data_IF_464504335524
#
_entry.id   IF_464504335524
#
_cell.length_a   1.000
_cell.length_b   1.000
_cell.length_c   1.000
_cell.angle_alpha   90.00
_cell.angle_beta   90.00
_cell.angle_gamma   90.00
#
_symmetry.space_group_name_H-M   'P 1'
#
loop_
_entity.id
_entity.type
_entity.pdbx_description
1 polymer ?
#
# COMPACT_ATOMS: atom_id res chain seq x y z
N UNK A 1 19.71 8.21 43.14
CA UNK A 1 18.63 8.68 41.95
C UNK A 1 19.56 9.80 41.15
N UNK A 2 19.69 9.21 39.70
CA UNK A 2 20.24 10.33 39.02
C UNK A 2 19.44 11.68 38.64
N UNK A 3 20.01 12.52 39.28
CA UNK A 3 19.54 13.54 38.93
C UNK A 3 20.30 14.59 38.01
N UNK A 4 20.55 14.67 37.12
CA UNK A 4 21.83 15.44 36.12
C UNK A 4 21.94 16.61 36.48
N UNK A 5 22.76 17.09 36.84
CA UNK A 5 23.30 18.62 38.06
C UNK A 5 23.29 19.70 36.30
N UNK A 6 23.07 19.00 35.19
CA UNK A 6 23.35 20.27 34.47
C UNK A 6 21.91 20.63 33.38
N UNK A 7 21.45 21.26 32.97
CA UNK A 7 20.49 21.73 32.09
C UNK A 7 20.46 20.58 31.05
N UNK A 8 21.29 20.61 30.33
CA UNK A 8 21.83 19.60 29.14
C UNK A 8 21.39 18.21 29.77
N UNK A 9 21.88 17.99 30.75
CA UNK A 9 21.55 16.49 31.36
C UNK A 9 20.03 16.08 31.33
N UNK A 10 19.32 17.59 32.04
CA UNK A 10 17.81 17.31 32.37
C UNK A 10 17.23 16.89 30.96
N UNK A 11 17.63 18.52 29.92
CA UNK A 11 16.78 18.04 28.49
C UNK A 11 17.07 16.66 28.02
N UNK A 12 18.09 16.22 27.84
CA UNK A 12 18.49 14.81 27.00
C UNK A 12 17.58 13.85 28.01
N UNK A 13 17.40 14.16 29.35
CA UNK A 13 16.69 13.23 30.14
C UNK A 13 15.33 12.86 29.94
N UNK A 14 14.89 14.01 29.58
CA UNK A 14 13.26 14.44 29.37
C UNK A 14 13.24 13.67 27.62
N UNK A 15 14.03 13.92 26.88
CA UNK A 15 13.78 13.95 25.43
C UNK A 15 13.96 12.59 25.56
N UNK A 16 15.09 11.39 26.35
CA UNK A 16 14.71 10.14 26.68
C UNK A 16 13.29 9.41 27.02
N UNK A 17 12.59 10.11 28.06
CA UNK A 17 11.72 9.76 28.58
C UNK A 17 10.23 9.99 27.10
N UNK A 18 10.32 11.18 26.13
CA UNK A 18 9.32 11.62 25.16
C UNK A 18 9.33 10.23 24.31
N UNK A 19 10.67 9.77 24.23
CA UNK A 19 11.12 8.58 23.12
C UNK A 19 10.04 7.31 23.55
N UNK A 20 10.15 7.04 24.69
CA UNK A 20 9.24 5.77 25.12
C UNK A 20 8.33 4.91 24.39
N UNK A 21 7.25 6.05 23.91
CA UNK A 21 6.47 5.66 23.22
C UNK A 21 6.65 4.89 22.13
N UNK A 22 7.68 5.18 21.12
CA UNK A 22 8.22 4.84 19.88
C UNK A 22 8.75 2.97 20.28
N UNK A 23 9.47 3.02 21.20
CA UNK A 23 9.40 1.67 21.71
C UNK A 23 8.62 0.38 21.78
N UNK A 24 7.51 0.78 23.26
CA UNK A 24 5.99 0.52 23.57
C UNK A 24 5.01 0.57 21.82
N UNK A 25 5.11 1.22 21.06
CA UNK A 25 4.20 0.97 20.16
C UNK A 25 4.88 0.29 19.06
N UNK A 26 6.08 -0.24 18.81
CA UNK A 26 6.58 -1.67 17.59
C UNK A 26 6.47 -3.10 18.79
N UNK A 27 5.80 -3.12 20.44
CA UNK A 27 5.75 -4.37 20.69
C UNK A 27 3.93 -4.17 20.49
N UNK A 28 3.16 -3.08 20.81
CA UNK A 28 1.89 -3.39 20.20
C UNK A 28 1.18 -3.43 19.08
N UNK A 29 1.75 -2.73 18.43
CA UNK A 29 1.52 -2.62 16.54
C UNK A 29 1.84 -3.75 15.80
N UNK A 30 3.13 -4.51 16.64
CA UNK A 30 3.08 -5.44 15.50
C UNK A 30 2.62 -7.34 15.83
N UNK A 31 1.58 -7.06 16.80
CA UNK A 31 0.55 -7.96 17.41
C UNK A 31 -0.88 -7.79 16.80
N UNK A 32 -1.48 -6.34 16.99
CA UNK A 32 -2.78 -5.68 17.26
C UNK A 32 -3.37 -5.32 15.92
N UNK A 33 -4.36 -5.95 15.66
CA UNK A 33 -5.38 -4.85 14.53
C UNK A 33 -5.95 -3.66 14.80
N UNK A 34 -6.08 -3.26 14.13
CA UNK A 34 -6.67 -1.27 14.19
C UNK A 34 -7.96 -1.29 15.04
N UNK A 35 -7.99 -1.89 15.86
CA UNK A 35 -9.15 -2.08 17.04
C UNK A 35 -9.54 -0.96 17.65
N UNK A 36 -10.71 -0.61 18.48
CA UNK A 36 -10.67 0.46 19.08
C UNK A 36 -9.75 0.47 20.87
N UNK A 37 -9.82 -0.57 21.19
CA UNK A 37 -9.11 -1.11 22.11
C UNK A 37 -7.13 -0.96 21.59
N UNK A 38 -7.06 -0.95 20.86
CA UNK A 38 -5.39 -0.41 20.28
C UNK A 38 -5.27 0.89 20.23
N UNK A 39 -6.03 1.62 20.02
CA UNK A 39 -6.30 3.20 19.57
C UNK A 39 -6.12 4.04 21.38
N UNK A 40 -7.23 3.16 22.27
CA UNK A 40 -6.88 3.51 24.13
C UNK A 40 -5.91 3.16 24.75
N UNK A 41 -4.94 1.84 24.18
CA UNK A 41 -3.88 1.68 24.49
C UNK A 41 -2.88 2.67 24.48
N UNK A 42 -2.51 3.15 22.81
CA UNK A 42 -2.19 4.00 22.18
C UNK A 42 -1.86 5.53 22.87
N UNK A 43 -3.33 5.69 22.95
CA UNK A 43 -3.17 7.10 23.94
C UNK A 43 -3.02 7.04 25.50
N UNK A 44 -2.92 6.12 25.96
CA UNK A 44 -2.50 5.81 27.31
C UNK A 44 -0.89 5.67 27.19
N UNK A 45 -0.06 5.07 26.67
CA UNK A 45 1.16 5.02 26.24
C UNK A 45 1.90 6.11 26.08
N UNK A 46 1.38 7.17 25.21
CA UNK A 46 1.66 8.54 24.89
C UNK A 46 1.14 9.75 25.86
N UNK A 47 0.10 9.14 26.76
CA UNK A 47 -0.35 10.23 27.82
C UNK A 47 0.59 9.81 28.66
N UNK A 48 1.35 8.78 29.22
CA UNK A 48 2.00 8.46 30.30
C UNK A 48 3.58 8.66 29.76
N UNK A 49 3.76 8.80 28.77
CA UNK A 49 5.06 9.66 28.85
C UNK A 49 5.21 11.28 28.43
N UNK A 50 3.90 11.36 28.56
CA UNK A 50 3.57 13.36 28.51
C UNK A 50 3.45 13.47 29.97
N UNK A 51 2.98 12.41 30.81
CA UNK A 51 3.07 12.90 32.24
C UNK A 51 4.44 12.50 33.19
N UNK A 52 5.35 11.43 32.58
CA UNK A 52 6.62 11.25 32.79
C UNK A 52 7.45 12.75 32.93
N UNK A 53 7.09 13.07 31.42
CA UNK A 53 7.93 14.37 31.27
C UNK A 53 7.70 15.14 31.70
N UNK A 54 5.93 15.82 32.31
CA UNK A 54 5.77 16.58 33.79
C UNK A 54 6.36 16.25 35.20
N UNK A 55 6.39 15.01 35.23
CA UNK A 55 7.34 14.32 36.22
C UNK A 55 8.51 14.81 36.99
N UNK A 56 9.44 14.49 35.61
CA UNK A 56 10.52 15.58 35.62
C UNK A 56 11.11 16.48 34.51
N UNK A 57 10.33 17.77 35.35
CA UNK A 57 10.75 18.89 34.56
C UNK A 57 12.62 19.27 34.25
N UNK A 58 12.33 20.21 33.30
CA UNK A 58 13.92 20.80 33.13
C UNK A 58 13.65 21.81 34.40
N UNK A 59 14.90 22.45 35.20
CA UNK A 59 14.93 23.14 35.98
C UNK A 59 15.88 24.61 35.73
N UNK A 60 15.42 24.86 34.92
CA UNK A 60 16.64 25.95 35.18
C UNK A 60 16.68 27.27 36.52
N UNK A 61 17.84 27.09 36.77
CA UNK A 61 18.92 28.01 38.29
C UNK A 61 18.82 29.38 37.93
N UNK A 62 18.81 29.71 37.05
CA UNK A 62 19.81 30.99 36.49
C UNK A 62 18.69 32.07 37.04
N UNK A 63 17.41 31.45 37.50
CA UNK A 63 16.25 32.66 37.57
C UNK A 63 16.10 31.93 39.36
N UNK A 64 15.87 33.31 40.07
CA UNK A 64 15.96 33.02 41.56
C UNK A 64 14.64 31.77 42.47
N UNK A 65 13.71 31.90 41.55
CA UNK A 65 12.68 30.86 42.01
C UNK A 65 12.62 29.32 41.11
N UNK A 66 13.64 29.04 40.45
CA UNK A 66 13.69 27.63 39.94
C UNK A 66 12.09 27.35 38.63
N UNK A 67 12.52 28.42 37.59
CA UNK A 67 11.43 28.05 36.44
C UNK A 67 11.36 26.69 36.15
N UNK A 68 10.03 25.73 36.19
CA UNK A 68 10.07 24.05 35.54
C UNK A 68 9.65 24.67 34.10
N UNK A 69 10.28 24.05 33.39
CA UNK A 69 9.17 23.55 32.03
C UNK A 69 10.19 21.98 31.06
N UNK A 70 9.21 21.41 30.85
CA UNK A 70 8.86 19.93 30.63
C UNK A 70 8.85 20.26 28.68
N UNK A 71 8.66 19.01 27.85
CA UNK A 71 8.84 18.69 26.65
C UNK A 71 7.30 17.75 26.64
N UNK A 72 6.58 17.25 27.18
CA UNK A 72 4.93 17.25 27.59
C UNK A 72 4.48 17.20 26.51
N UNK A 73 4.47 17.93 25.37
CA UNK A 73 3.62 18.71 23.92
C UNK A 73 4.03 17.59 23.04
N UNK A 74 5.34 17.04 23.09
CA UNK A 74 5.90 16.39 22.10
C UNK A 74 5.44 15.28 22.02
N UNK A 75 5.23 14.43 22.80
CA UNK A 75 4.33 12.61 22.87
C UNK A 75 2.61 13.01 22.37
N UNK A 76 2.12 14.26 23.01
CA UNK A 76 0.77 14.62 22.64
C UNK A 76 0.89 14.97 21.26
N UNK A 77 1.06 15.96 21.10
CA UNK A 77 1.40 16.24 19.49
C UNK A 77 1.27 15.33 18.41
N UNK A 78 2.75 14.35 18.27
CA UNK A 78 2.59 13.37 18.12
C UNK A 78 1.82 12.19 17.96
N UNK A 79 1.18 11.85 18.91
CA UNK A 79 0.07 11.48 19.40
C UNK A 79 -1.42 11.55 18.38
N UNK A 80 -1.48 13.28 18.80
CA UNK A 80 -2.63 13.28 17.42
C UNK A 80 -2.19 13.07 16.14
N UNK A 81 -1.07 13.59 15.68
CA UNK A 81 -0.73 13.09 14.11
C UNK A 81 -0.54 12.29 13.52
N UNK A 82 -0.48 11.26 14.40
CA UNK A 82 0.44 9.70 13.85
C UNK A 82 -0.61 8.70 14.36
N UNK A 83 -1.12 8.60 15.48
CA UNK A 83 -2.05 7.44 16.26
C UNK A 83 -3.90 8.34 15.44
N UNK A 84 -4.11 9.25 15.62
CA UNK A 84 -5.49 9.82 15.40
C UNK A 84 -6.08 10.48 16.72
N UNK A 85 -7.93 10.54 16.34
CA UNK A 85 -7.93 11.77 16.92
C UNK A 85 -8.56 11.05 18.34
N UNK A 86 -8.65 9.37 18.49
CA UNK A 86 -9.47 8.60 19.97
C UNK A 86 -7.98 8.39 20.85
N UNK A 87 -6.64 7.94 20.40
CA UNK A 87 -5.53 8.03 21.26
C UNK A 87 -4.89 9.48 21.26
N UNK A 88 -4.98 10.46 20.40
CA UNK A 88 -4.86 11.89 21.06
C UNK A 88 -5.77 12.40 22.15
N UNK A 89 -7.17 12.22 21.76
CA UNK A 89 -7.95 12.52 23.16
C UNK A 89 -7.92 11.38 24.53
N UNK A 90 -7.28 10.62 24.01
CA UNK A 90 -6.98 10.12 25.57
C UNK A 90 -6.24 10.42 26.31
N UNK A 91 -4.81 10.80 25.25
CA UNK A 91 -3.82 11.44 25.94
C UNK A 91 -4.00 12.79 26.20
N UNK A 92 -4.55 13.62 25.96
CA UNK A 92 -5.13 15.04 26.00
C UNK A 92 -5.91 14.90 27.77
N UNK A 93 -6.62 13.87 27.73
CA UNK A 93 -7.22 13.74 28.86
C UNK A 93 -6.54 13.56 30.20
N UNK A 94 -5.16 12.28 30.10
CA UNK A 94 -4.53 11.92 31.23
C UNK A 94 -3.55 13.01 31.39
N UNK A 95 -2.79 13.90 30.58
CA UNK A 95 -2.09 14.83 30.67
C UNK A 95 -2.73 16.04 31.58
N UNK A 96 -3.90 16.24 31.27
CA UNK A 96 -4.74 17.49 31.92
C UNK A 96 -4.79 16.90 32.94
N UNK A 97 -5.17 15.77 33.35
CA UNK A 97 -5.87 15.11 34.46
C UNK A 97 -5.07 15.10 35.70
N UNK A 98 -3.73 15.20 35.40
CA UNK A 98 -2.67 14.54 35.85
C UNK A 98 -2.03 16.10 36.35
N UNK A 99 -2.22 17.08 35.49
CA UNK A 99 -1.81 18.13 35.81
C UNK A 99 -2.58 19.12 36.74
N UNK A 100 -3.92 18.26 37.25
CA UNK A 100 -4.87 18.86 37.49
C UNK A 100 -4.31 18.46 39.12
N UNK A 101 -4.07 17.43 39.47
CA UNK A 101 -3.55 16.30 40.48
C UNK A 101 -2.16 16.91 40.90
N UNK A 102 -1.12 17.79 40.03
CA UNK A 102 -0.23 18.27 40.52
C UNK A 102 -0.41 19.54 41.10
N UNK A 103 -1.67 20.38 41.00
CA UNK A 103 -2.48 21.49 41.77
C UNK A 103 -2.01 22.36 41.25
N UNK A 104 -2.62 23.87 41.48
CA UNK A 104 -2.38 25.23 40.62
C UNK A 104 -3.24 25.18 39.65
N UNK A 105 -4.50 26.03 40.37
CA UNK A 105 -5.61 25.90 39.67
C UNK A 105 -5.67 26.83 38.39
N UNK A 106 -4.71 27.73 38.32
CA UNK A 106 -4.97 28.72 36.95
C UNK A 106 -3.71 27.90 36.10
N UNK A 107 -2.74 27.20 36.34
CA UNK A 107 -1.48 26.95 35.75
C UNK A 107 -2.29 25.78 35.03
N UNK A 108 -3.32 24.60 35.17
CA UNK A 108 -3.96 23.86 35.09
C UNK A 108 -4.74 24.36 34.08
N UNK A 109 -6.00 25.08 33.96
CA UNK A 109 -6.64 25.64 33.18
C UNK A 109 -5.77 26.40 32.02
N UNK A 110 -4.81 26.62 32.06
CA UNK A 110 -3.87 27.19 31.29
C UNK A 110 -3.47 26.18 30.27
N UNK A 111 -3.16 24.90 30.62
CA UNK A 111 -2.44 23.41 30.38
C UNK A 111 -3.88 22.80 29.52
N UNK A 112 -5.23 22.81 30.36
CA UNK A 112 -5.88 22.46 29.29
C UNK A 112 -6.34 23.02 27.88
N UNK A 113 -6.73 24.89 27.98
CA UNK A 113 -6.36 24.73 26.57
C UNK A 113 -5.71 25.03 25.61
N UNK A 114 -4.25 24.99 26.31
CA UNK A 114 -3.12 24.66 25.54
C UNK A 114 -3.67 23.24 24.73
N UNK A 115 -4.17 22.40 25.56
CA UNK A 115 -4.54 20.84 25.34
C UNK A 115 -5.36 21.08 24.04
N UNK A 116 -6.74 21.77 24.15
CA UNK A 116 -7.62 22.03 23.16
C UNK A 116 -7.09 22.92 22.25
N UNK A 117 -6.72 23.33 21.48
CA UNK A 117 -6.13 24.03 21.25
C UNK A 117 -5.30 23.25 20.10
N UNK A 118 -4.14 22.93 20.33
CA UNK A 118 -2.97 21.68 20.23
C UNK A 118 -3.86 20.31 19.43
N UNK A 119 -5.13 20.18 19.87
CA UNK A 119 -5.65 18.63 19.78
C UNK A 119 -6.01 19.26 18.20
N UNK A 120 -7.12 20.69 18.62
CA UNK A 120 -7.83 20.79 17.27
C UNK A 120 -7.16 20.81 16.32
N UNK A 121 -6.08 21.95 16.14
CA UNK A 121 -5.17 22.23 15.10
C UNK A 121 -4.43 21.04 14.30
N UNK A 122 -3.61 20.42 15.27
CA UNK A 122 -3.06 18.93 14.85
C UNK A 122 -4.35 17.65 14.20
N UNK A 123 -5.19 17.73 14.58
CA UNK A 123 -6.08 16.96 14.11
C UNK A 123 -6.60 17.85 13.00
N UNK A 124 -7.15 19.02 12.18
CA UNK A 124 -6.99 19.11 11.04
C UNK A 124 -6.15 18.90 9.85
N UNK A 125 -4.21 19.37 10.59
CA UNK A 125 -3.25 19.06 9.39
C UNK A 125 -3.12 17.92 9.62
N UNK A 126 -3.46 16.63 10.11
CA UNK A 126 -3.39 15.09 10.10
C UNK A 126 -3.33 14.75 8.76
N UNK A 127 -4.44 15.19 7.88
CA UNK A 127 -4.91 14.50 7.19
C UNK A 127 -3.90 14.94 6.02
N UNK A 128 -3.68 16.10 6.16
CA UNK A 128 -2.62 16.62 4.97
C UNK A 128 -1.21 16.20 5.34
N UNK A 129 -0.72 16.00 6.31
CA UNK A 129 0.64 15.51 7.08
C UNK A 129 0.81 14.27 6.73
N UNK A 130 -0.52 13.52 6.39
CA UNK A 130 -0.03 11.56 6.11
C UNK A 130 0.23 11.67 4.41
N UNK A 131 -0.27 13.16 3.59
CA UNK A 131 0.17 12.78 2.13
C UNK A 131 1.51 13.37 1.79
N UNK A 132 1.92 13.83 2.52
CA UNK A 132 3.96 14.78 2.28
C UNK A 132 4.73 13.68 2.31
N UNK A 133 6.07 13.30 1.15
CA UNK A 133 7.33 13.19 1.30
C UNK A 133 7.92 13.13 2.43
N UNK A 134 8.71 12.18 2.76
CA UNK A 134 9.44 12.51 4.10
C UNK A 134 9.76 13.87 4.10
N UNK A 135 10.97 14.38 3.20
CA UNK A 135 11.60 15.77 2.95
C UNK A 135 10.36 16.77 3.65
N UNK A 136 9.25 17.54 2.94
CA UNK A 136 8.47 17.45 3.24
C UNK A 136 7.81 17.30 4.61
N UNK A 137 7.66 16.14 5.51
CA UNK A 137 7.10 16.39 6.85
C UNK A 137 8.06 16.91 7.17
N UNK A 138 9.68 16.58 7.26
CA UNK A 138 10.72 17.43 8.32
C UNK A 138 10.35 19.21 8.51
N UNK A 139 10.22 19.44 6.88
CA UNK A 139 10.07 20.36 7.02
C UNK A 139 8.42 21.66 7.35
N UNK A 140 7.67 20.25 7.37
CA UNK A 140 6.28 21.14 8.46
C UNK A 140 6.59 20.88 9.55
N UNK A 141 7.82 19.45 10.26
CA UNK A 141 8.24 19.55 11.39
C UNK A 141 8.56 20.78 12.14
N UNK A 142 9.59 21.84 11.44
CA UNK A 142 9.69 22.44 11.84
C UNK A 142 8.64 23.80 12.02
N UNK A 143 7.85 24.30 11.12
CA UNK A 143 6.76 24.77 11.68
C UNK A 143 5.53 24.61 12.74
N UNK A 144 5.45 22.97 12.92
CA UNK A 144 4.74 22.64 13.53
C UNK A 144 5.29 22.77 15.18
N UNK A 145 6.78 22.75 15.00
CA UNK A 145 7.67 22.89 16.87
C UNK A 145 7.37 24.67 16.59
N UNK A 146 7.40 25.50 15.68
CA UNK A 146 7.10 26.59 16.01
C UNK A 146 6.11 27.63 16.39
N UNK A 147 4.75 26.69 15.76
CA UNK A 147 3.65 26.75 16.03
C UNK A 147 3.35 26.16 17.98
N UNK A 148 3.64 24.77 17.91
CA UNK A 148 3.74 24.72 19.67
C UNK A 148 4.05 25.16 20.21
N UNK A 149 5.20 26.08 20.19
CA UNK A 149 6.55 26.37 20.94
C UNK A 149 5.63 28.04 21.01
N UNK A 150 4.78 28.59 19.86
CA UNK A 150 4.78 29.97 20.11
C UNK A 150 3.16 29.98 20.70
N UNK A 151 2.09 28.93 20.72
CA UNK A 151 0.85 28.41 21.57
C UNK A 151 1.44 28.35 22.75
N UNK A 152 2.64 27.44 23.54
CA UNK A 152 2.89 27.63 24.71
C UNK A 152 3.36 28.80 25.61
N UNK A 153 4.40 30.29 24.28
CA UNK A 153 4.89 31.24 24.82
C UNK A 153 3.72 32.26 25.08
N UNK A 154 2.58 32.29 23.76
CA UNK A 154 1.53 32.90 24.46
C UNK A 154 0.59 32.78 25.83
N UNK A 155 0.13 31.24 25.78
CA UNK A 155 -0.15 30.87 26.75
C UNK A 155 0.42 30.83 28.51
N UNK A 156 1.32 31.12 28.26
CA UNK A 156 2.98 31.52 29.56
C UNK A 156 2.79 33.25 29.55
N UNK A 157 2.00 34.22 28.61
CA UNK A 157 2.16 35.83 28.86
C UNK A 157 1.08 35.64 29.20
N UNK A 158 0.05 35.05 29.04
CA UNK A 158 -1.33 34.76 29.15
C UNK A 158 -1.75 34.81 30.88
N UNK A 159 -0.73 33.77 31.39
CA UNK A 159 -0.60 33.30 32.54
C UNK A 159 0.17 34.26 33.38
N UNK A 160 1.06 35.06 33.12
CA UNK A 160 1.84 35.88 34.04
C UNK A 160 1.12 37.13 33.97
N UNK A 161 0.22 37.51 32.82
CA UNK A 161 -0.64 38.66 32.86
C UNK A 161 -1.87 38.60 34.26
N UNK A 162 -2.26 37.34 34.25
CA UNK A 162 -3.21 37.21 34.91
C UNK A 162 -3.01 37.51 36.41
N UNK A 163 -1.82 36.59 36.59
CA UNK A 163 -0.86 36.90 37.87
C UNK A 163 -0.60 38.20 38.26
N UNK A 164 -1.17 39.38 37.35
CA UNK A 164 0.12 40.67 37.74
C UNK A 164 1.28 40.36 37.80
N UNK A 165 2.00 39.31 37.53
CA UNK A 165 3.67 39.10 37.15
C UNK A 165 4.36 39.35 36.20
N UNK A 166 3.90 40.48 34.96
CA UNK A 166 4.39 40.19 34.10
C UNK A 166 6.10 40.63 33.67
N UNK A 167 6.56 41.71 35.54
CA UNK A 167 7.93 41.65 35.50
C UNK A 167 8.67 40.24 35.43
N UNK A 168 8.28 39.44 35.96
CA UNK A 168 8.36 37.93 36.34
C UNK A 168 9.04 37.04 34.80
N UNK A 169 7.93 37.15 33.89
CA UNK A 169 7.73 36.62 32.94
C UNK A 169 9.08 37.00 32.04
N UNK A 170 8.94 38.71 31.98
CA UNK A 170 10.21 39.40 31.09
C UNK A 170 11.37 39.12 31.60
N UNK A 171 11.67 38.74 32.79
CA UNK A 171 13.00 38.50 33.72
C UNK A 171 13.38 37.11 33.14
N UNK A 172 12.71 35.91 32.47
CA UNK A 172 12.93 34.55 32.13
C UNK A 172 13.61 34.82 31.26
N UNK A 173 14.15 36.03 30.29
CA UNK A 173 15.45 35.92 29.44
C UNK A 173 15.04 35.24 28.02
N UNK A 174 15.83 35.99 27.14
CA UNK A 174 15.93 35.52 25.86
C UNK A 174 16.78 33.85 25.45
N UNK A 175 17.19 33.86 26.44
CA UNK A 175 18.23 32.56 26.37
C UNK A 175 17.49 31.48 27.18
N UNK A 176 16.36 31.60 27.89
CA UNK A 176 15.31 30.37 28.07
C UNK A 176 14.52 30.81 26.94
N UNK A 177 14.02 30.66 26.69
CA UNK A 177 13.36 30.90 25.42
C UNK A 177 13.39 30.08 24.11
N UNK A 178 15.04 30.71 24.11
CA UNK A 178 15.72 29.93 23.14
C UNK A 178 16.01 28.38 23.19
N UNK A 179 16.66 28.17 24.43
CA UNK A 179 17.06 26.96 25.04
C UNK A 179 15.83 25.78 24.65
N UNK A 180 14.32 26.39 25.62
CA UNK A 180 12.87 26.09 24.83
C UNK A 180 12.81 25.18 23.37
N UNK A 181 12.34 26.64 23.09
CA UNK A 181 12.17 26.52 21.66
C UNK A 181 13.23 25.81 20.99
N UNK A 182 14.60 25.59 20.75
CA UNK A 182 15.38 24.91 20.27
C UNK A 182 15.06 23.24 20.55
N UNK A 183 14.96 22.88 22.47
CA UNK A 183 14.81 21.67 22.43
C UNK A 183 13.19 21.31 22.01
N UNK A 184 11.87 21.84 21.64
CA UNK A 184 11.05 20.99 20.74
C UNK A 184 11.59 21.15 19.77
N UNK A 185 11.90 22.33 19.12
CA UNK A 185 12.18 21.67 17.57
C UNK A 185 13.34 20.38 17.30
N UNK A 186 13.96 20.17 18.46
CA UNK A 186 15.18 19.18 18.16
C UNK A 186 14.09 17.41 18.56
N UNK A 187 13.67 17.54 19.55
CA UNK A 187 12.29 16.91 20.10
C UNK A 187 11.73 16.15 19.21
N UNK A 188 10.45 17.61 18.65
CA UNK A 188 9.90 16.74 17.47
C UNK A 188 10.71 16.27 16.00
N UNK A 189 12.29 16.87 15.65
CA UNK A 189 12.33 16.62 14.14
C UNK A 189 13.01 14.71 14.90
N UNK A 190 13.68 14.39 16.12
CA UNK A 190 13.89 13.19 16.17
C UNK A 190 12.92 12.17 16.58
N UNK A 191 12.11 12.75 17.39
CA UNK A 191 10.63 12.22 17.08
C UNK A 191 9.87 11.02 16.21
N UNK A 192 10.04 12.78 15.25
CA UNK A 192 9.48 11.75 14.13
C UNK A 192 10.30 11.20 13.05
N UNK A 193 11.54 11.38 13.13
CA UNK A 193 12.57 10.47 12.78
C UNK A 193 12.99 8.57 13.08
N UNK A 194 12.61 8.67 14.19
CA UNK A 194 12.18 7.41 14.73
C UNK A 194 11.01 7.14 14.21
N UNK A 195 9.61 7.75 14.37
CA UNK A 195 8.35 7.02 13.88
C UNK A 195 8.30 6.91 12.65
N UNK A 196 9.12 7.29 11.56
CA UNK A 196 9.28 7.69 10.60
C UNK A 196 9.74 6.24 10.00
N UNK A 197 11.12 5.76 10.37
CA UNK A 197 11.75 4.83 10.09
C UNK A 197 10.88 3.39 10.90
N UNK A 198 10.61 3.27 12.16
CA UNK A 198 9.62 2.83 12.77
C UNK A 198 8.55 2.09 11.91
N UNK A 199 7.44 2.90 11.37
CA UNK A 199 6.65 2.66 10.01
C UNK A 199 7.18 2.14 8.55
N UNK A 200 8.24 2.43 8.12
CA UNK A 200 9.23 2.36 7.44
C UNK A 200 9.22 0.72 7.54
N UNK A 201 9.81 -0.05 9.04
CA UNK A 201 10.50 -1.05 9.10
C UNK A 201 9.67 -2.37 8.95
N UNK A 202 8.60 -1.75 9.41
CA UNK A 202 7.47 -2.15 9.62
C UNK A 202 6.61 -2.70 7.95
N UNK A 203 6.34 -1.61 7.71
CA UNK A 203 6.31 -1.98 6.49
C UNK A 203 7.16 -3.05 5.55
N UNK A 204 8.65 -3.01 5.91
CA UNK A 204 9.62 -3.57 4.85
C UNK A 204 9.34 -5.23 5.27
N UNK A 205 8.97 -5.42 6.73
CA UNK A 205 8.97 -6.49 7.49
C UNK A 205 7.77 -7.38 7.37
N UNK A 206 6.59 -6.79 6.88
CA UNK A 206 5.72 -6.77 6.36
C UNK A 206 5.48 -7.41 4.86
N UNK A 207 6.44 -7.01 4.08
CA UNK A 207 6.62 -7.26 2.52
C UNK A 207 7.41 -8.46 2.21
N UNK A 208 8.69 -8.66 3.23
CA UNK A 208 9.81 -9.47 3.65
C UNK A 208 8.81 -11.15 3.81
N UNK A 209 8.06 -10.77 5.06
CA UNK A 209 7.04 -12.08 5.30
C UNK A 209 6.15 -12.45 4.20
N UNK A 210 5.42 -11.74 3.52
CA UNK A 210 4.86 -11.84 2.55
C UNK A 210 5.34 -12.46 1.46
N UNK A 211 7.24 -12.03 0.62
CA UNK A 211 7.64 -12.95 0.39
C UNK A 211 7.91 -13.75 0.16
N UNK A 212 8.75 -14.38 1.69
CA UNK A 212 9.20 -15.16 2.26
C UNK A 212 7.98 -16.51 2.24
N UNK A 213 6.68 -16.51 2.40
CA UNK A 213 5.29 -16.74 2.33
C UNK A 213 5.06 -17.61 1.37
N UNK A 214 5.69 -16.85 0.06
CA UNK A 214 5.52 -16.61 -1.14
C UNK A 214 6.43 -17.84 -1.99
N UNK A 215 7.76 -17.50 -1.17
CA UNK A 215 8.57 -18.84 -2.07
C UNK A 215 8.28 -19.97 -1.14
N UNK A 216 8.23 -19.85 0.15
CA UNK A 216 7.86 -21.03 0.80
C UNK A 216 6.95 -22.08 0.00
N UNK A 217 5.84 -21.47 -0.45
CA UNK A 217 4.73 -21.85 -1.10
C UNK A 217 4.99 -22.82 -2.79
N UNK A 218 6.10 -21.66 -3.10
CA UNK A 218 6.39 -21.94 -4.68
C UNK A 218 7.93 -23.04 -4.27
N UNK A 219 8.17 -23.27 -3.29
CA UNK A 219 9.28 -24.28 -3.54
C UNK A 219 8.71 -25.78 -3.01
N UNK A 220 7.47 -26.21 -1.94
CA UNK A 220 6.34 -27.08 -2.27
C UNK A 220 6.02 -27.35 -3.09
N UNK A 221 4.95 -26.23 -4.27
CA UNK A 221 4.01 -26.63 -5.00
C UNK A 221 4.78 -26.97 -6.00
N UNK A 222 6.56 -26.73 -6.30
CA UNK A 222 7.09 -27.27 -7.61
C UNK A 222 6.84 -28.95 -7.03
N UNK A 223 7.37 -29.57 -6.00
CA UNK A 223 7.53 -30.85 -5.64
C UNK A 223 6.47 -31.56 -5.68
N UNK A 224 5.01 -31.16 -4.85
CA UNK A 224 3.85 -31.98 -5.05
C UNK A 224 3.37 -32.10 -6.17
N UNK A 225 3.76 -30.81 -6.94
CA UNK A 225 2.68 -31.33 -8.83
C UNK A 225 3.48 -32.20 -9.40
N UNK A 226 4.81 -32.17 -9.43
CA UNK A 226 5.56 -33.76 -9.97
C UNK A 226 4.77 -34.78 -9.06
N UNK A 227 4.56 -34.98 -8.03
CA UNK A 227 4.20 -36.13 -6.82
C UNK A 227 3.26 -36.38 -7.20
N UNK A 228 2.19 -35.07 -7.51
CA UNK A 228 0.72 -35.21 -8.04
C UNK A 228 0.30 -35.53 -9.26
N UNK A 229 0.99 -35.24 -10.24
CA UNK A 229 0.97 -35.58 -11.64
C UNK A 229 1.18 -37.02 -12.19
N UNK A 230 2.12 -37.73 -11.44
CA UNK A 230 2.34 -39.19 -11.32
C UNK A 230 1.22 -40.14 -11.47
N UNK A 231 0.77 -40.22 -10.38
CA UNK A 231 -0.75 -41.22 -10.09
C UNK A 231 -1.66 -40.60 -11.06
N UNK A 232 -1.79 -39.01 -11.21
CA UNK A 232 -2.98 -38.62 -12.25
C UNK A 232 -2.55 -39.58 -13.32
N UNK A 233 -1.17 -39.65 -14.11
CA UNK A 233 -1.10 -39.71 -15.73
C UNK A 233 -1.09 -41.58 -15.24
N UNK A 234 -1.15 -42.37 -14.23
CA UNK A 234 -1.30 -43.59 -14.03
C UNK A 234 -2.56 -44.04 -14.22
N UNK A 235 -3.56 -43.46 -13.60
CA UNK A 235 -4.92 -42.89 -13.34
C UNK A 235 -5.71 -43.25 -14.61
N UNK A 236 -5.04 -41.96 -15.44
CA UNK A 236 -5.35 -42.01 -16.91
C UNK A 236 -4.91 -42.73 -18.05
N UNK A 237 -4.10 -43.39 -17.58
CA UNK A 237 -3.36 -44.74 -18.65
C UNK A 237 -4.53 -45.78 -18.27
N UNK A 238 -4.99 -46.42 -17.15
CA UNK A 238 -6.01 -47.44 -16.77
C UNK A 238 -7.22 -46.94 -17.47
N UNK A 239 -7.73 -45.76 -17.41
CA UNK A 239 -9.01 -45.62 -17.73
C UNK A 239 -9.41 -45.54 -18.97
N UNK A 240 -7.83 -44.63 -19.85
CA UNK A 240 -8.21 -45.52 -21.54
C UNK A 240 -7.63 -46.35 -21.85
N UNK A 241 -7.09 -47.29 -21.29
CA UNK A 241 -6.81 -48.72 -21.64
C UNK A 241 -8.73 -49.14 -21.53
N UNK A 242 -9.38 -49.27 -20.42
CA UNK A 242 -10.51 -49.91 -20.15
C UNK A 242 -11.35 -49.49 -20.96
N UNK A 243 -11.61 -48.13 -21.13
CA UNK A 243 -12.79 -47.30 -22.32
C UNK A 243 -12.97 -48.38 -23.16
N UNK A 244 -11.72 -48.71 -24.43
CA UNK A 244 -12.15 -49.81 -25.58
C UNK A 244 -12.47 -51.06 -25.38
N UNK A 245 -12.95 -51.40 -23.86
CA UNK A 245 -13.25 -52.90 -23.67
C UNK A 245 -14.89 -52.68 -22.81
N UNK A 246 -15.45 -51.70 -23.10
CA UNK A 246 -16.67 -51.24 -22.18
C UNK A 246 -17.50 -50.70 -23.04
N UNK A 247 -18.95 -50.96 -22.95
CA UNK A 247 -19.96 -50.36 -23.25
C UNK A 247 -20.00 -49.09 -23.22
N UNK A 248 -21.29 -48.65 -23.94
CA UNK A 248 -21.41 -46.94 -24.41
C UNK A 248 -21.47 -46.04 -23.63
N UNK A 249 -22.43 -46.69 -22.43
CA UNK A 249 -22.77 -45.70 -20.89
C UNK A 249 -21.60 -45.80 -20.13
N UNK A 250 -20.96 -46.95 -19.93
CA UNK A 250 -19.78 -46.78 -19.24
C UNK A 250 -18.52 -46.00 -19.91
N UNK A 251 -18.34 -45.86 -20.87
CA UNK A 251 -17.76 -44.99 -22.02
C UNK A 251 -17.94 -44.11 -21.60
N UNK A 252 -19.10 -43.28 -21.29
CA UNK A 252 -19.30 -41.88 -20.91
C UNK A 252 -18.78 -41.41 -19.66
N UNK A 253 -18.91 -42.31 -19.07
CA UNK A 253 -18.09 -42.06 -17.34
C UNK A 253 -17.19 -42.04 -17.16
N UNK A 254 -16.01 -42.89 -18.50
CA UNK A 254 -14.59 -42.80 -18.07
C UNK A 254 -14.41 -41.41 -19.00
N UNK A 255 -15.12 -41.06 -20.14
CA UNK A 255 -14.76 -39.85 -20.66
C UNK A 255 -15.19 -38.74 -19.48
N UNK A 256 -15.88 -38.34 -18.50
CA UNK A 256 -15.79 -37.76 -17.65
C UNK A 256 -15.22 -37.63 -16.82
N UNK A 257 -14.35 -38.96 -16.17
CA UNK A 257 -13.13 -39.16 -15.09
C UNK A 257 -11.91 -38.39 -16.13
N UNK A 258 -11.80 -38.78 -17.42
CA UNK A 258 -10.31 -38.29 -18.31
C UNK A 258 -10.72 -36.69 -17.81
N UNK A 259 -11.65 -36.01 -18.09
CA UNK A 259 -11.67 -34.34 -18.08
C UNK A 259 -11.74 -34.21 -16.73
N UNK A 260 -12.17 -34.63 -15.53
CA UNK A 260 -11.65 -34.18 -14.52
C UNK A 260 -10.17 -34.90 -13.85
N UNK A 261 -9.65 -35.27 -14.55
CA UNK A 261 -8.24 -35.61 -14.11
C UNK A 261 -7.64 -34.60 -15.63
N UNK A 262 -7.82 -33.92 -16.32
CA UNK A 262 -7.12 -32.92 -17.15
C UNK A 262 -7.34 -31.56 -16.45
N UNK A 263 -8.74 -31.47 -15.53
CA UNK A 263 -8.98 -30.47 -14.58
C UNK A 263 -8.16 -30.38 -13.71
N UNK A 264 -7.54 -31.24 -13.15
CA UNK A 264 -6.58 -31.55 -11.81
C UNK A 264 -5.51 -31.18 -12.13
N UNK A 265 -4.70 -31.49 -12.93
CA UNK A 265 -3.85 -31.59 -13.96
C UNK A 265 -3.51 -29.58 -14.45
N UNK A 266 -4.51 -28.99 -14.39
CA UNK A 266 -4.50 -27.66 -14.97
C UNK A 266 -4.41 -27.22 -13.79
N UNK A 267 -5.36 -27.12 -12.68
CA UNK A 267 -5.36 -26.48 -11.42
C UNK A 267 -3.97 -26.62 -10.87
N UNK A 268 -3.55 -27.95 -10.86
CA UNK A 268 -1.51 -28.18 -10.07
C UNK A 268 -0.80 -27.04 -10.89
N UNK A 269 -0.82 -27.07 -12.32
CA UNK A 269 0.11 -26.38 -13.54
C UNK A 269 -0.59 -24.55 -13.27
N UNK A 270 -1.72 -24.80 -13.01
CA UNK A 270 -1.47 -23.09 -12.19
C UNK A 270 -1.27 -22.45 -10.98
N UNK A 271 -1.36 -23.70 -10.24
CA UNK A 271 -0.73 -23.44 -9.23
C UNK A 271 0.36 -22.79 -8.75
N UNK A 272 1.26 -23.94 -9.88
CA UNK A 272 2.82 -23.51 -9.86
C UNK A 272 2.98 -22.76 -10.34
N UNK A 273 2.42 -21.93 -11.55
CA UNK A 273 2.67 -21.04 -12.18
C UNK A 273 2.70 -20.06 -11.59
N UNK A 274 1.58 -19.74 -10.28
CA UNK A 274 1.50 -18.66 -9.51
C UNK A 274 2.40 -18.74 -8.43
N UNK A 275 3.19 -20.29 -8.03
CA UNK A 275 4.01 -20.37 -6.86
C UNK A 275 5.64 -19.79 -7.20
N UNK A 276 6.12 -20.08 -8.43
CA UNK A 276 7.26 -19.73 -8.94
C UNK A 276 7.99 -18.07 -8.59
N UNK A 277 9.05 -17.55 -7.82
CA UNK A 277 9.31 -16.78 -7.10
C UNK A 277 9.78 -15.57 -7.78
N UNK A 278 10.22 -15.99 -9.32
CA UNK A 278 11.13 -14.83 -9.71
C UNK A 278 10.53 -15.50 -11.51
N UNK A 279 9.72 -14.43 -11.89
CA UNK A 279 9.69 -14.41 -13.69
C UNK A 279 10.66 -13.65 -13.97
N UNK A 280 11.88 -14.53 -14.39
CA UNK A 280 13.17 -14.50 -14.85
C UNK A 280 12.66 -13.65 -16.23
N UNK A 281 12.16 -12.08 -16.57
CA UNK A 281 12.18 -11.59 -17.64
C UNK A 281 12.77 -11.33 -18.59
N UNK A 282 12.82 -12.12 -19.22
CA UNK A 282 13.70 -11.81 -20.45
C UNK A 282 13.03 -10.55 -21.31
N UNK A 283 13.84 -9.46 -20.76
CA UNK A 283 13.75 -7.98 -21.62
C UNK A 283 14.17 -8.16 -23.00
N UNK A 284 13.28 -8.05 -23.90
CA UNK A 284 13.44 -8.11 -25.05
C UNK A 284 12.43 -6.83 -25.89
N UNK A 285 12.82 -6.43 -27.12
CA UNK A 285 12.04 -5.04 -27.90
C UNK A 285 11.27 -5.52 -28.35
N UNK A 286 10.21 -6.01 -28.38
CA UNK A 286 8.23 -6.66 -28.57
C UNK A 286 7.64 -5.40 -29.39
N UNK A 287 7.10 -6.10 -30.07
CA UNK A 287 6.07 -5.31 -31.31
C UNK A 287 4.87 -6.12 -30.66
N UNK A 288 4.09 -5.17 -29.99
CA UNK A 288 2.77 -5.69 -29.06
C UNK A 288 1.81 -5.38 -29.93
N UNK A 289 1.99 -4.36 -31.20
CA UNK A 289 1.17 -4.45 -32.12
C UNK A 289 0.54 -5.96 -32.98
N UNK A 290 1.59 -6.21 -33.14
CA UNK A 290 1.94 -7.70 -33.74
C UNK A 290 1.48 -9.27 -32.71
N UNK A 291 1.91 -9.20 -31.83
CA UNK A 291 1.51 -9.76 -30.65
C UNK A 291 -0.55 -9.52 -30.16
N UNK A 292 -0.28 -8.81 -30.23
CA UNK A 292 -1.82 -8.23 -30.18
C UNK A 292 -2.81 -9.45 -30.90
N UNK A 293 -2.47 -8.82 -32.48
CA UNK A 293 -2.77 -9.46 -33.50
C UNK A 293 -3.07 -11.02 -33.65
N UNK A 294 -1.74 -11.25 -33.37
CA UNK A 294 -1.78 -13.00 -33.10
C UNK A 294 -2.90 -13.55 -32.12
N UNK A 295 -2.90 -13.46 -31.16
CA UNK A 295 -3.66 -13.51 -30.22
C UNK A 295 -4.90 -13.20 -30.37
N UNK A 296 -5.40 -12.31 -31.39
CA UNK A 296 -6.97 -12.03 -31.93
C UNK A 296 -6.89 -13.37 -33.01
N UNK A 297 -5.76 -13.77 -33.61
CA UNK A 297 -6.40 -14.65 -34.73
C UNK A 297 -6.50 -16.05 -33.94
N UNK A 298 -5.69 -16.27 -32.80
CA UNK A 298 -5.82 -17.62 -32.38
C UNK A 298 -7.52 -17.65 -31.45
N UNK A 299 -7.84 -16.73 -31.27
CA UNK A 299 -8.80 -16.52 -30.27
C UNK A 299 -10.17 -16.32 -30.89
N UNK A 300 -9.92 -15.95 -32.33
CA UNK A 300 -11.47 -15.31 -33.05
C UNK A 300 -12.15 -16.96 -33.68
N UNK A 301 -11.73 -18.37 -33.32
CA UNK A 301 -12.14 -19.41 -34.03
C UNK A 301 -12.90 -19.65 -32.37
N UNK A 302 -12.75 -19.27 -31.40
CA UNK A 302 -13.04 -19.66 -29.97
C UNK A 302 -14.25 -18.57 -29.98
N UNK A 303 -14.32 -17.48 -30.17
CA UNK A 303 -14.83 -16.72 -30.16
C UNK A 303 -16.05 -16.77 -31.36
N UNK A 304 -16.26 -17.56 -32.11
CA UNK A 304 -17.14 -18.02 -33.62
C UNK A 304 -17.84 -19.20 -32.25
N UNK A 305 -16.90 -19.81 -32.34
CA UNK A 305 -17.74 -20.95 -31.15
C UNK A 305 -18.67 -20.84 -30.06
N UNK A 306 -18.36 -19.35 -29.78
CA UNK A 306 -19.46 -19.15 -28.99
C UNK A 306 -20.35 -18.03 -29.05
N UNK A 307 -20.48 -17.95 -30.58
CA UNK A 307 -21.50 -16.77 -31.24
C UNK A 307 -21.21 -15.54 -30.73
N UNK A 308 -19.88 -15.23 -30.13
CA UNK A 308 -19.31 -13.36 -29.97
C UNK A 308 -18.00 -12.64 -31.08
N UNK A 309 -18.38 -11.99 -31.53
CA UNK A 309 -17.93 -11.16 -32.53
C UNK A 309 -16.56 -10.44 -31.37
N UNK A 310 -15.64 -11.05 -32.16
CA UNK A 310 -14.61 -10.28 -31.56
C UNK A 310 -14.05 -9.23 -32.71
N UNK A 311 -13.29 -7.84 -32.31
CA UNK A 311 -13.03 -6.44 -33.07
C UNK A 311 -12.01 -6.41 -32.57
N UNK A 312 -10.88 -5.45 -33.38
CA UNK A 312 -9.88 -5.10 -33.12
C UNK A 312 -9.46 -3.31 -33.43
N UNK A 313 -9.08 -2.61 -32.71
CA UNK A 313 -8.84 -1.47 -33.19
C UNK A 313 -7.03 -1.37 -32.84
N UNK A 314 -6.11 -1.30 -33.54
CA UNK A 314 -4.52 -1.44 -33.04
C UNK A 314 -3.85 -0.46 -34.15
N UNK A 315 -3.42 -0.14 -33.06
CA UNK A 315 -2.06 1.38 -33.29
C UNK A 315 -0.84 0.28 -33.92
N UNK A 316 -0.54 1.00 -35.19
CA UNK A 316 1.06 -0.17 -35.62
C UNK A 316 2.13 0.57 -35.16
N UNK A 317 2.66 -0.17 -34.63
CA UNK A 317 4.37 -0.36 -34.48
C UNK A 317 4.65 0.19 -33.29
N UNK A 318 3.39 -0.26 -32.10
CA UNK A 318 3.68 -0.15 -30.26
C UNK A 318 4.45 -1.29 -30.09
N UNK A 319 5.86 -0.73 -29.53
CA UNK A 319 6.90 -1.21 -28.83
C UNK A 319 7.11 -1.46 -27.42
N UNK A 320 7.06 -2.44 -26.79
CA UNK A 320 7.62 -2.46 -25.29
C UNK A 320 9.15 -3.21 -24.87
N UNK A 321 9.17 -3.14 -23.98
CA UNK A 321 10.72 -4.09 -23.33
C UNK A 321 9.90 -5.15 -22.22
N UNK A 322 9.80 -6.31 -22.78
CA UNK A 322 9.20 -7.18 -22.31
C UNK A 322 9.62 -8.87 -22.50
N UNK A 323 8.78 -9.52 -22.10
CA UNK A 323 9.00 -10.77 -22.23
C UNK A 323 7.70 -11.12 -23.59
N UNK A 324 8.18 -11.52 -24.45
CA UNK A 324 6.65 -11.66 -25.68
C UNK A 324 5.69 -12.62 -25.33
N UNK A 325 6.13 -13.68 -24.28
CA UNK A 325 5.50 -14.93 -24.28
C UNK A 325 4.47 -14.73 -23.13
N UNK A 326 4.83 -14.06 -21.77
CA UNK A 326 3.97 -13.17 -20.89
C UNK A 326 3.04 -12.41 -21.10
N UNK A 327 3.11 -11.51 -21.93
CA UNK A 327 2.40 -10.36 -22.72
C UNK A 327 1.23 -11.37 -22.84
N UNK A 328 1.79 -12.45 -23.98
CA UNK A 328 1.01 -12.93 -25.20
C UNK A 328 0.00 -13.50 -23.56
N UNK A 329 0.67 -14.68 -23.21
CA UNK A 329 -0.42 -15.24 -21.91
C UNK A 329 -1.00 -14.39 -21.30
N UNK A 330 -1.05 -13.23 -20.86
CA UNK A 330 -1.68 -12.27 -20.35
C UNK A 330 -2.63 -11.72 -21.18
N UNK A 331 -2.30 -11.40 -22.26
CA UNK A 331 -3.76 -11.26 -23.25
C UNK A 331 -4.65 -11.98 -23.21
N UNK A 332 -3.82 -13.43 -23.62
CA UNK A 332 -4.73 -14.61 -23.82
C UNK A 332 -5.74 -14.81 -22.84
N UNK A 333 -5.75 -14.61 -21.83
CA UNK A 333 -6.52 -15.12 -20.70
C UNK A 333 -7.40 -14.01 -20.57
N UNK A 334 -6.67 -12.68 -20.80
CA UNK A 334 -8.22 -11.51 -20.87
C UNK A 334 -9.44 -11.74 -21.34
N UNK A 335 -8.65 -12.10 -22.91
CA UNK A 335 -9.52 -11.94 -23.92
C UNK A 335 -10.60 -13.32 -23.42
N UNK A 336 -10.02 -14.56 -23.60
CA UNK A 336 -11.06 -15.63 -23.06
C UNK A 336 -11.59 -15.28 -21.70
N UNK A 337 -11.41 -14.50 -21.16
CA UNK A 337 -12.25 -13.96 -19.29
C UNK A 337 -13.28 -13.32 -20.52
N UNK A 338 -13.52 -12.56 -21.41
CA UNK A 338 -14.51 -11.27 -21.33
C UNK A 338 -15.73 -12.31 -22.88
N UNK A 339 -14.14 -13.17 -23.59
CA UNK A 339 -15.20 -14.21 -24.13
C UNK A 339 -16.56 -14.80 -23.68
N UNK A 340 -15.86 -15.26 -22.46
CA UNK A 340 -16.57 -16.61 -21.37
C UNK A 340 -17.34 -15.68 -20.70
N UNK A 341 -17.18 -14.53 -20.68
CA UNK A 341 -18.58 -13.48 -19.88
C UNK A 341 -19.34 -12.95 -20.24
N UNK A 342 -19.40 -13.06 -21.96
CA UNK A 342 -20.80 -12.58 -22.56
C UNK A 342 -21.37 -13.59 -23.53
N UNK A 343 -22.42 -13.60 -23.40
CA UNK A 343 -23.28 -14.66 -23.74
C UNK A 343 -23.77 -14.09 -25.50
N UNK A 344 -24.03 -12.87 -25.60
CA UNK A 344 -24.45 -12.44 -26.76
C UNK A 344 -23.82 -10.98 -27.28
N UNK A 345 -23.22 -10.73 -28.05
CA UNK A 345 -22.60 -9.18 -28.33
C UNK A 345 -21.19 -9.54 -29.01
N UNK A 346 -20.29 -8.73 -28.45
CA UNK A 346 -19.02 -8.33 -29.32
C UNK A 346 -18.24 -8.32 -27.67
N UNK A 347 -16.50 -8.69 -28.30
CA UNK A 347 -15.34 -7.83 -27.38
C UNK A 347 -14.73 -6.95 -28.06
N UNK A 348 -14.15 -5.93 -27.46
CA UNK A 348 -13.19 -5.47 -28.81
C UNK A 348 -11.78 -5.18 -27.83
N UNK A 349 -10.72 -4.64 -28.55
CA UNK A 349 -9.70 -5.17 -28.54
C UNK A 349 -9.05 -4.04 -28.99
N UNK A 350 -8.34 -3.19 -28.03
CA UNK A 350 -8.18 -1.62 -29.01
C UNK A 350 -6.44 -1.46 -28.23
N UNK A 351 -5.72 -1.03 -28.98
CA UNK A 351 -3.77 -0.61 -28.54
C UNK A 351 -3.68 0.98 -28.89
N UNK A 352 -3.37 2.07 -28.31
CA UNK A 352 -2.91 3.00 -28.41
C UNK A 352 -2.24 3.63 -27.45
N UNK A 353 -1.11 4.79 -28.24
CA UNK A 353 0.05 4.91 -27.26
C UNK A 353 -0.31 6.22 -27.43
N UNK A 354 -0.52 6.67 -26.22
CA UNK A 354 -0.36 7.87 -25.46
C UNK A 354 0.96 8.58 -25.20
N UNK A 355 0.77 9.66 -25.79
CA UNK A 355 2.01 10.91 -26.34
C UNK A 355 2.40 11.56 -24.80
N UNK A 356 1.58 12.00 -24.00
CA UNK A 356 1.35 12.43 -23.39
C UNK A 356 2.11 11.88 -21.99
N UNK A 357 1.43 10.72 -21.47
CA UNK A 357 2.39 9.62 -20.54
C UNK A 357 3.17 9.00 -20.98
N UNK A 358 3.63 8.64 -22.54
CA UNK A 358 5.01 7.77 -22.95
C UNK A 358 4.44 6.10 -22.49
N UNK A 359 3.01 5.77 -22.28
CA UNK A 359 3.10 4.93 -22.46
C UNK A 359 1.83 3.97 -23.39
N UNK A 360 1.83 2.56 -23.04
CA UNK A 360 1.06 2.28 -24.28
C UNK A 360 -0.18 1.37 -23.29
N UNK A 361 -1.28 2.25 -23.89
CA UNK A 361 -2.45 1.23 -23.48
C UNK A 361 -3.62 0.07 -24.32
N UNK A 362 -3.63 -0.58 -23.66
CA UNK A 362 -4.41 -2.33 -24.43
C UNK A 362 -5.42 -2.30 -23.55
N UNK A 363 -6.68 -2.09 -23.83
CA UNK A 363 -8.07 -2.13 -23.67
C UNK A 363 -8.87 -3.81 -23.99
N UNK A 364 -8.91 -4.69 -23.31
CA UNK A 364 -10.19 -5.50 -23.30
C UNK A 364 -11.20 -5.49 -22.98
N UNK A 365 -12.30 -5.01 -23.78
CA UNK A 365 -13.92 -4.55 -23.31
C UNK A 365 -14.90 -5.46 -24.05
N UNK A 366 -15.70 -5.88 -23.01
CA UNK A 366 -17.00 -6.96 -23.32
C UNK A 366 -18.20 -6.46 -23.48
N UNK A 367 -19.14 -7.06 -23.44
CA UNK A 367 -20.66 -6.89 -23.49
C UNK A 367 -21.32 -7.37 -22.83
N UNK A 368 -20.40 -8.29 -21.67
CA UNK A 368 -21.08 -9.35 -20.84
C UNK A 368 -21.72 -9.40 -19.95
N UNK A 369 -22.01 -9.68 -18.93
CA UNK A 369 -22.91 -9.87 -17.56
C UNK A 369 -22.21 -8.63 -16.67
N UNK A 370 -20.97 -8.47 -16.94
CA UNK A 370 -20.12 -7.44 -15.85
C UNK A 370 -20.34 -7.74 -14.51
N UNK A 371 -19.53 -6.52 -13.80
CA UNK A 371 -19.44 -7.21 -12.74
C UNK A 371 -20.09 -6.29 -11.07
N UNK A 372 -20.54 -6.25 -10.02
CA UNK A 372 -20.99 -5.68 -9.04
C UNK A 372 -19.69 -5.35 -8.26
N UNK A 373 -19.73 -3.72 -7.07
CA UNK A 373 -18.62 -3.50 -6.58
C UNK A 373 -17.79 -4.16 -6.15
N UNK A 374 -18.56 -5.43 -4.76
CA UNK A 374 -17.74 -6.16 -4.14
C UNK A 374 -17.48 -7.15 -5.26
N UNK A 375 -17.71 -7.68 -6.12
CA UNK A 375 -16.85 -8.56 -7.24
C UNK A 375 -15.58 -8.07 -7.40
N UNK A 376 -15.88 -6.80 -8.10
CA UNK A 376 -14.60 -6.07 -8.74
C UNK A 376 -13.65 -5.77 -7.70
N UNK A 377 -13.91 -5.62 -6.14
CA UNK A 377 -12.84 -5.66 -5.15
C UNK A 377 -12.20 -7.11 -4.67
N UNK A 378 -12.64 -7.84 -5.37
CA UNK A 378 -11.98 -9.44 -4.70
C UNK A 378 -11.99 -9.67 -6.23
N UNK A 379 -11.93 -8.97 -7.65
CA UNK A 379 -10.63 -9.41 -8.95
C UNK A 379 -8.91 -9.70 -8.28
N UNK A 380 -8.46 -10.90 -9.08
CA UNK A 380 -7.31 -10.93 -8.48
C UNK A 380 -6.79 -12.08 -6.65
N UNK A 381 -7.81 -12.03 -6.21
CA UNK A 381 -7.79 -12.54 -4.94
C UNK A 381 -7.55 -13.72 -5.62
N UNK A 382 -6.88 -14.83 -5.10
CA UNK A 382 -6.45 -16.40 -5.26
C UNK A 382 -7.65 -16.82 -4.80
N UNK A 383 -8.23 -17.94 -5.80
CA UNK A 383 -9.12 -18.69 -5.81
C UNK A 383 -11.22 -17.87 -6.01
N UNK A 384 -10.85 -16.81 -6.24
CA UNK A 384 -12.03 -15.76 -6.54
C UNK A 384 -12.19 -16.25 -7.95
N UNK A 385 -13.68 -17.02 -8.34
CA UNK A 385 -13.85 -17.28 -9.47
C UNK A 385 -15.74 -16.95 -9.16
N UNK A 386 -16.41 -16.58 -10.44
CA UNK A 386 -17.56 -16.48 -10.36
C UNK A 386 -18.19 -17.76 -11.54
N UNK A 387 -17.20 -18.60 -11.76
CA UNK A 387 -17.41 -19.77 -13.15
C UNK A 387 -17.48 -21.00 -12.53
N UNK A 388 -18.46 -21.84 -11.99
CA UNK A 388 -18.26 -23.16 -11.93
C UNK A 388 -17.53 -23.86 -12.35
N UNK A 389 -16.80 -23.81 -13.13
CA UNK A 389 -15.85 -24.55 -13.54
C UNK A 389 -14.45 -24.13 -13.58
N UNK A 390 -14.44 -22.40 -12.94
CA UNK A 390 -12.84 -21.58 -12.94
C UNK A 390 -12.28 -21.73 -11.39
N UNK A 391 -11.22 -22.14 -11.91
CA UNK A 391 -10.01 -22.08 -10.74
C UNK A 391 -10.28 -20.91 -9.74
N UNK A 392 -10.33 -19.93 -10.37
CA UNK A 392 -9.82 -18.62 -9.83
C UNK A 392 -8.79 -18.23 -9.60
N UNK A 393 -7.29 -18.53 -10.47
CA UNK A 393 -5.72 -18.24 -10.54
C UNK A 393 -5.77 -17.49 -12.05
N UNK A 394 -6.48 -17.88 -12.69
CA UNK A 394 -6.33 -16.88 -14.05
C UNK A 394 -5.63 -15.86 -13.98
N UNK A 395 -6.98 -14.73 -13.68
CA UNK A 395 -6.60 -13.16 -13.39
C UNK A 395 -5.91 -12.91 -12.24
N UNK A 396 -5.36 -13.77 -11.20
CA UNK A 396 -4.02 -13.29 -10.33
C UNK A 396 -2.71 -13.59 -11.27
N UNK A 397 -2.68 -14.61 -11.60
CA UNK A 397 -1.46 -14.89 -12.89
C UNK A 397 -1.19 -13.91 -14.03
N UNK A 398 -2.45 -13.39 -13.98
CA UNK A 398 -2.83 -11.78 -15.28
C UNK A 398 -1.99 -10.50 -14.70
N UNK A 399 -2.72 -10.96 -13.08
CA UNK A 399 -1.49 -9.50 -12.65
C UNK A 399 -0.61 -9.25 -12.04
N UNK A 400 -0.20 -10.79 -11.83
CA UNK A 400 1.64 -11.03 -11.64
C UNK A 400 2.53 -10.55 -13.25
N UNK A 401 1.54 -11.45 -14.56
CA UNK A 401 2.65 -11.39 -15.65
C UNK A 401 2.72 -9.33 -16.15
N UNK A 402 1.76 -8.96 -16.07
CA UNK A 402 1.87 -7.21 -16.06
C UNK A 402 2.15 -6.93 -15.52
N UNK A 403 2.63 -7.06 -14.02
CA UNK A 403 3.39 -6.64 -13.13
C UNK A 403 4.78 -6.92 -13.16
N UNK A 404 5.30 -7.86 -13.76
CA UNK A 404 6.59 -8.31 -14.25
C UNK A 404 6.91 -7.64 -15.11
N UNK A 405 6.14 -7.54 -16.34
CA UNK A 405 6.57 -6.57 -17.24
C UNK A 405 6.70 -5.20 -17.34
N UNK A 406 6.52 -4.53 -16.30
CA UNK A 406 6.31 -3.39 -15.39
C UNK A 406 5.18 -2.36 -16.30
N UNK A 407 3.95 -2.99 -16.21
CA UNK A 407 2.45 -2.93 -16.37
C UNK A 407 1.99 -2.22 -15.28
N UNK A 408 0.74 -2.04 -15.41
CA UNK A 408 -0.63 -2.34 -14.68
C UNK A 408 -1.76 -2.51 -15.27
N UNK A 409 -2.63 -3.56 -14.65
CA UNK A 409 -3.92 -3.81 -15.00
C UNK A 409 -4.68 -3.17 -14.31
N UNK A 410 -5.91 -2.92 -14.59
CA UNK A 410 -6.97 -2.23 -13.83
C UNK A 410 -8.22 -2.57 -14.61
N UNK A 411 -9.50 -2.99 -13.54
CA UNK A 411 -10.65 -3.02 -14.14
C UNK A 411 -11.42 -2.56 -14.19
N UNK A 412 -12.89 -1.77 -15.21
CA UNK A 412 -13.92 -1.03 -14.80
C UNK A 412 -15.00 -2.30 -15.29
N UNK A 413 -16.28 -1.98 -14.37
CA UNK A 413 -17.33 -2.73 -14.89
C UNK A 413 -18.38 -2.36 -14.09
N UNK A 414 -19.66 -2.62 -14.65
CA UNK A 414 -20.84 -2.62 -14.59
C UNK A 414 -21.76 -3.92 -14.79
N UNK A 415 -22.60 -3.92 -13.87
CA UNK A 415 -23.95 -5.10 -13.92
C UNK A 415 -24.58 -4.82 -15.23
N UNK A 416 -24.82 -6.21 -15.74
CA UNK A 416 -25.18 -5.94 -17.33
C UNK A 416 -25.04 -4.79 -18.43
N UNK A 417 -23.61 -4.19 -18.31
CA UNK A 417 -22.82 -3.39 -18.96
C UNK A 417 -22.14 -3.82 -19.66
N UNK A 418 -21.04 -5.16 -19.35
CA UNK A 418 -19.61 -5.80 -19.33
C UNK A 418 -18.53 -5.52 -18.61
N UNK A 419 -17.60 -5.38 -18.75
CA UNK A 419 -16.42 -4.80 -18.16
C UNK A 419 -15.33 -4.37 -19.53
N UNK A 420 -14.51 -4.09 -18.76
CA UNK A 420 -13.52 -2.80 -19.32
C UNK A 420 -12.06 -3.44 -18.78
N UNK A 421 -11.05 -4.42 -19.06
CA UNK A 421 -9.74 -4.27 -18.25
C UNK A 421 -8.69 -3.57 -19.49
N UNK A 422 -7.97 -3.11 -18.14
CA UNK A 422 -7.19 -1.90 -19.30
C UNK A 422 -5.83 -2.22 -18.89
N UNK A 423 -5.03 -2.30 -19.60
CA UNK A 423 -3.08 -2.95 -19.52
C UNK A 423 -3.00 -1.41 -19.66
N UNK A 424 -1.91 -1.02 -18.97
CA UNK A 424 -1.03 0.67 -18.85
C UNK A 424 0.44 0.02 -19.11
N UNK A 425 1.32 0.15 -19.76
CA UNK A 425 2.89 -0.43 -19.71
C UNK A 425 3.77 0.43 -20.40
N UNK A 426 4.44 1.22 -19.81
CA UNK A 426 5.98 1.94 -20.70
C UNK A 426 6.24 1.52 -22.08
N UNK A 427 6.09 2.27 -22.83
CA UNK A 427 6.34 2.06 -24.15
C UNK A 427 6.55 2.94 -25.37
N UNK A 428 6.80 3.11 -26.94
CA UNK A 428 6.66 3.85 -27.88
C UNK A 428 6.26 3.52 -28.90
N UNK A 429 5.84 4.49 -29.84
CA UNK A 429 5.32 4.10 -30.84
C UNK A 429 6.48 4.05 -31.98
N UNK A 430 6.98 3.40 -33.36
CA UNK A 430 7.81 3.84 -33.97
C UNK A 430 7.25 4.60 -35.09
N UNK A 431 7.44 5.52 -35.72
CA UNK A 431 7.56 6.24 -36.91
C UNK A 431 7.86 5.14 -37.65
N UNK A 432 6.71 5.33 -39.30
CA UNK A 432 7.00 4.03 -40.20
C UNK A 432 8.21 4.98 -41.04
N UNK A 433 9.30 4.20 -40.92
CA UNK A 433 10.54 4.48 -42.19
C UNK A 433 9.90 4.41 -43.29
N UNK A 434 9.53 5.50 -44.12
CA UNK A 434 9.72 5.68 -45.54
C UNK A 434 10.44 5.46 -46.44
N UNK A 435 10.91 3.92 -46.50
CA UNK A 435 12.02 3.66 -47.42
C UNK A 435 11.42 3.86 -48.57
N UNK A 436 12.03 5.20 -49.54
CA UNK A 436 11.90 5.53 -50.73
C UNK A 436 12.79 4.63 -51.61
N UNK A 437 11.90 3.72 -52.15
CA UNK A 437 12.25 3.30 -53.20
C UNK A 437 13.32 4.20 -54.42
N UNK A 438 14.30 3.96 -54.19
CA UNK A 438 15.19 4.62 -55.30
C UNK A 438 15.09 4.20 -56.71
N UNK A 439 13.96 4.65 -57.01
CA UNK A 439 13.69 4.28 -58.57
C UNK A 439 14.98 4.55 -59.85
N UNK A 440 15.50 3.31 -60.14
CA UNK A 440 16.85 2.76 -60.76
C UNK A 440 16.01 3.09 -61.83
N UNK A 441 15.57 3.98 -62.78
CA UNK A 441 15.56 4.63 -63.94
C UNK A 441 16.29 5.56 -64.27
N UNK A 442 17.88 5.37 -64.38
CA UNK A 442 18.93 5.80 -65.48
C UNK A 442 20.01 4.91 -66.03
N UNK A 443 19.38 4.24 -66.66
CA UNK A 443 20.61 3.52 -67.88
C UNK A 443 19.99 3.63 -68.94
N UNK A 444 20.15 4.35 -69.75
CA UNK A 444 20.00 4.22 -71.18
C UNK A 444 21.02 4.84 -72.04
#
# INVERSE_FOLDING_TARGET
>A
MFEPTSIFGQVIFNLLIVLTPIFFYQLIFSKFNNNRLTQIISGIIFGCASILSMAFPVVSSNFGNGFLWDLRWIPFVICVLYMGYVPGAVSAILLVAFRFFLGGMTASINTLFDAIILFILFSILRKKYHQFKMINKYLMNIVFSVITFSVICISLWIYFSYLHKLASFYSLGFDLFFQMGLSYLVGIMVFTYFTENMINRIKIMEQIHRAEKLNIVSELAASIAHEVRNPLTVVRGFIQLAKNEVDNTIQGYMNTAIRELDRAEKIISDYLNFAKPKLDVKKEEVNISCSINEMILLMQSYANLKGIQLNNHIDQNLFIEADDLKFKQALLNLIKNAIEATEQGHVDVDASYSEKKGHIIVNVTDTGMGMTKEQLQKLGKPYYTTKSEGTGLGLMVTFRLIEAIGGTLTFDSKLNQGTKATICIKGYKKEATNIHYLDNDSIA
#
